data_IF_861100375272
#
_entry.id   IF_861100375272
#
_cell.length_a   1.000
_cell.length_b   1.000
_cell.length_c   1.000
_cell.angle_alpha   90.00
_cell.angle_beta   90.00
_cell.angle_gamma   90.00
#
_symmetry.space_group_name_H-M   'P 1'
#
loop_
_entity.id
_entity.type
_entity.pdbx_description
1 polymer ?
#
# COMPACT_ATOMS: atom_id res chain seq x y z
N UNK A 1 -4.60 2.07 6.27
CA UNK A 1 -3.30 3.20 6.49
C UNK A 1 -2.98 5.16 6.76
N UNK A 2 -2.58 5.51 7.12
CA UNK A 2 -2.22 6.63 6.72
C UNK A 2 -0.49 6.75 7.41
N UNK A 3 0.18 8.23 6.66
CA UNK A 3 1.87 8.62 7.32
C UNK A 3 1.53 8.86 8.95
N UNK A 4 0.55 9.30 9.41
CA UNK A 4 0.17 9.62 10.80
C UNK A 4 -0.26 8.56 11.90
N UNK A 5 0.71 7.27 10.97
CA UNK A 5 -0.13 6.21 11.65
C UNK A 5 0.84 5.24 12.61
N UNK A 6 0.39 4.51 13.15
CA UNK A 6 1.20 3.52 13.91
C UNK A 6 1.50 2.29 13.44
N UNK A 7 2.54 1.52 13.45
CA UNK A 7 2.57 0.24 12.89
C UNK A 7 2.45 -0.89 13.78
N UNK A 8 2.28 -0.42 15.44
CA UNK A 8 1.85 -1.05 16.12
C UNK A 8 0.25 -1.36 16.27
N UNK A 9 -0.51 -0.47 15.43
CA UNK A 9 -2.06 -0.71 15.66
C UNK A 9 -2.69 -1.94 14.34
N UNK A 10 -3.65 -2.16 14.67
CA UNK A 10 -4.25 -3.37 14.03
C UNK A 10 -4.09 -3.28 12.85
N UNK A 11 -4.44 -1.81 12.43
CA UNK A 11 -4.60 -1.01 10.49
C UNK A 11 -6.04 -1.50 9.90
N UNK A 12 -6.74 -2.42 10.58
CA UNK A 12 -7.89 -3.03 10.66
C UNK A 12 -9.30 -1.84 10.34
N UNK A 13 -8.66 -0.29 11.18
CA UNK A 13 -10.03 0.68 11.01
C UNK A 13 -9.32 1.98 10.92
N UNK A 14 -10.22 2.90 10.63
CA UNK A 14 -9.85 3.84 10.38
C UNK A 14 -9.16 5.24 11.47
N UNK A 15 -9.29 4.58 12.48
CA UNK A 15 -9.35 5.46 14.07
C UNK A 15 -7.43 4.33 13.93
N UNK A 16 -7.33 3.45 13.68
CA UNK A 16 -5.60 2.77 14.29
C UNK A 16 -5.27 2.58 13.18
N UNK A 17 -4.65 3.36 11.75
CA UNK A 17 -4.13 2.73 10.69
C UNK A 17 -2.56 2.35 10.68
N UNK A 18 -2.23 1.41 10.17
CA UNK A 18 -0.45 1.40 10.08
C UNK A 18 -0.11 2.90 9.62
N UNK A 19 0.79 2.55 9.79
CA UNK A 19 2.04 3.69 9.39
C UNK A 19 2.74 3.81 7.91
N UNK A 20 2.70 2.45 7.77
CA UNK A 20 3.85 2.16 6.57
C UNK A 20 2.93 1.52 5.68
N UNK A 21 2.97 1.97 4.28
CA UNK A 21 2.35 1.53 3.25
C UNK A 21 3.24 -0.34 2.83
N UNK A 22 3.94 -0.55 3.09
CA UNK A 22 4.52 -1.45 2.83
C UNK A 22 4.43 -3.09 4.04
N UNK A 23 4.39 -2.44 4.75
CA UNK A 23 3.65 -3.17 6.13
C UNK A 23 2.47 -3.66 5.84
N UNK A 24 1.39 -2.93 5.37
CA UNK A 24 0.19 -3.33 5.05
C UNK A 24 0.62 -4.06 3.99
N UNK A 25 1.18 -4.06 3.14
CA UNK A 25 1.53 -4.90 1.90
C UNK A 25 1.82 -6.21 1.89
N UNK A 26 2.30 -6.76 2.90
CA UNK A 26 3.69 -7.35 3.57
C UNK A 26 2.01 -8.49 4.44
N UNK A 27 1.14 -8.02 5.28
CA UNK A 27 0.42 -8.71 5.60
C UNK A 27 -0.99 -9.13 4.92
N UNK A 28 -1.23 -8.49 3.90
CA UNK A 28 -2.41 -8.23 3.15
C UNK A 28 -2.62 -10.08 2.44
N UNK A 29 -3.32 -10.46 2.53
CA UNK A 29 -3.85 -11.57 1.68
C UNK A 29 -4.73 -11.31 1.05
N UNK A 30 -5.16 -12.98 -0.12
CA UNK A 30 -6.28 -12.54 -1.60
C UNK A 30 -7.82 -12.18 -0.21
N UNK A 31 -8.13 -10.86 -1.69
CA UNK A 31 -9.50 -10.40 -1.18
C UNK A 31 -8.94 -9.12 0.28
N UNK A 32 -8.03 -9.12 0.37
CA UNK A 32 -7.73 -7.70 1.09
C UNK A 32 -7.71 -6.56 0.59
N UNK A 33 -8.24 -5.27 1.18
CA UNK A 33 -8.24 -4.22 0.97
C UNK A 33 -7.45 -3.90 1.30
N UNK A 34 -6.20 -2.89 1.29
CA UNK A 34 -5.50 -1.92 1.64
C UNK A 34 -5.70 -0.43 1.06
N UNK A 35 -6.73 0.08 1.89
CA UNK A 35 -7.08 1.70 2.15
C UNK A 35 -6.20 2.38 2.34
N UNK A 36 -5.79 3.23 1.53
CA UNK A 36 -4.41 4.36 1.67
C UNK A 36 -5.35 5.92 1.95
N UNK A 37 -4.43 6.39 2.97
CA UNK A 37 -5.27 7.92 3.24
C UNK A 37 -4.35 8.86 2.43
N UNK A 38 -4.62 10.39 2.65
CA UNK A 38 -4.14 10.91 2.14
C UNK A 38 -2.61 11.24 2.89
N UNK A 39 -1.87 11.80 1.75
CA UNK A 39 -0.22 11.83 2.72
C UNK A 39 0.58 11.48 1.40
N UNK A 40 1.56 12.02 1.73
CA UNK A 40 2.69 11.54 0.31
C UNK A 40 3.70 10.52 1.07
N UNK A 41 3.56 9.57 0.37
CA UNK A 41 4.31 8.01 0.39
C UNK A 41 5.73 8.26 -0.14
N UNK A 42 6.77 7.99 0.57
CA UNK A 42 8.24 7.66 0.09
C UNK A 42 8.77 6.31 0.29
N UNK A 43 9.70 5.62 -0.56
CA UNK A 43 10.41 4.54 0.01
C UNK A 43 11.29 4.69 1.75
N UNK A 44 11.07 3.17 2.30
CA UNK A 44 11.71 3.19 3.64
C UNK A 44 13.31 3.43 3.27
N UNK A 45 13.52 3.17 2.63
CA UNK A 45 15.19 2.64 2.35
C UNK A 45 15.65 3.47 0.95
N UNK A 46 16.55 4.21 0.48
CA UNK A 46 17.34 4.47 -0.88
C UNK A 46 17.46 3.49 -1.28
N UNK A 47 17.00 3.74 -2.90
CA UNK A 47 16.72 3.16 -3.77
C UNK A 47 15.86 1.35 -3.73
N UNK A 48 15.06 1.42 -2.39
CA UNK A 48 13.72 0.88 -2.74
C UNK A 48 12.54 1.44 -2.87
N UNK A 49 11.34 0.11 -3.93
CA UNK A 49 10.11 0.63 -4.03
C UNK A 49 9.28 1.26 -2.84
N UNK A 50 8.39 2.47 -2.75
CA UNK A 50 7.67 3.05 -2.27
C UNK A 50 6.87 2.07 -2.08
N UNK A 51 6.38 0.86 -2.70
CA UNK A 51 5.39 0.03 -2.64
C UNK A 51 5.94 -1.40 -3.12
N UNK A 52 6.40 -2.37 -3.06
CA UNK A 52 7.03 -3.42 -3.07
C UNK A 52 5.45 -4.35 -2.72
N UNK A 53 5.22 -5.31 -3.94
CA UNK A 53 3.72 -6.69 -3.74
C UNK A 53 4.19 -7.61 -4.22
N UNK A 54 4.89 -8.53 -3.22
CA UNK A 54 5.09 -10.05 -3.17
C UNK A 54 4.35 -11.21 -2.99
N UNK A 55 2.99 -10.56 -2.30
CA UNK A 55 1.85 -11.62 -2.13
C UNK A 55 1.01 -11.60 -2.95
N UNK A 56 -0.02 -12.69 -3.10
CA UNK A 56 -0.93 -12.61 -4.46
C UNK A 56 -1.61 -13.11 -3.79
N UNK A 57 -3.06 -12.49 -4.78
CA UNK A 57 -4.12 -12.49 -4.39
C UNK A 57 -4.47 -14.38 -5.22
N UNK A 58 -6.06 -14.53 -5.17
CA UNK A 58 -6.58 -15.32 -5.88
C UNK A 58 -7.54 -14.98 -7.25
N UNK A 59 -8.04 -15.17 -7.73
CA UNK A 59 -9.26 -15.81 -8.97
C UNK A 59 -10.28 -15.39 -7.83
N UNK A 60 -10.85 -14.32 -8.31
CA UNK A 60 -12.12 -13.82 -7.61
C UNK A 60 -11.79 -13.41 -6.45
N UNK A 61 -10.83 -13.21 -5.88
CA UNK A 61 -10.30 -12.88 -4.62
C UNK A 61 -8.96 -12.07 -4.72
N UNK A 62 -9.09 -10.92 -5.08
CA UNK A 62 -7.47 -10.22 -5.57
C UNK A 62 -7.04 -9.08 -4.58
N UNK A 63 -6.08 -8.82 -3.97
CA UNK A 63 -5.07 -8.10 -3.38
C UNK A 63 -5.60 -6.62 -4.05
N UNK A 64 -6.55 -5.58 -2.94
CA UNK A 64 -6.76 -4.40 -3.72
C UNK A 64 -5.71 -3.04 -2.92
N UNK A 65 -5.41 -2.40 -3.62
CA UNK A 65 -4.84 -1.28 -3.00
C UNK A 65 -4.93 -0.53 -3.38
N UNK A 66 -5.85 1.17 -2.80
CA UNK A 66 -6.92 1.87 -3.45
C UNK A 66 -6.72 3.11 -2.60
N UNK A 67 -7.02 4.26 -2.80
CA UNK A 67 -7.16 5.18 -1.95
C UNK A 67 -8.59 5.07 -1.35
N UNK A 68 -8.51 5.71 -0.22
CA UNK A 68 -9.64 5.77 0.74
C UNK A 68 -10.09 6.79 0.37
N UNK A 69 -11.86 6.08 0.14
CA UNK A 69 -12.53 7.46 -0.43
C UNK A 69 -12.57 8.84 0.06
N UNK A 70 -12.85 9.71 -0.73
CA UNK A 70 -12.47 10.95 -1.48
C UNK A 70 -10.99 11.90 -1.27
N UNK A 71 -10.05 10.06 -0.96
CA UNK A 71 -8.20 10.92 -0.65
C UNK A 71 -7.94 10.66 -1.68
N UNK A 72 -6.61 11.43 -2.55
CA UNK A 72 -5.83 11.57 -2.91
C UNK A 72 -4.12 11.11 -2.69
N UNK A 73 -3.90 9.93 -1.68
CA UNK A 73 -2.43 9.71 -1.71
C UNK A 73 -1.36 9.61 -2.84
N UNK A 74 -0.54 10.19 -2.65
CA UNK A 74 0.48 10.45 -3.51
C UNK A 74 1.68 9.08 -3.49
N UNK A 75 2.00 8.53 -4.08
CA UNK A 75 3.90 7.83 -3.73
C UNK A 75 5.15 8.87 -4.38
N UNK A 76 5.10 9.10 -3.59
CA UNK A 76 6.25 10.09 -4.19
C UNK A 76 7.87 9.11 -4.30
N UNK A 77 8.13 8.53 -4.99
CA UNK A 77 9.54 8.16 -4.69
C UNK A 77 10.91 8.80 -5.26
N UNK A 78 11.44 9.19 -4.47
CA UNK A 78 12.87 10.18 -4.06
C UNK A 78 13.70 9.62 -4.76
N UNK A 79 14.12 8.21 -5.10
CA UNK A 79 15.61 7.88 -5.35
C UNK A 79 15.01 6.14 -5.94
N UNK A 80 14.20 5.77 -5.64
CA UNK A 80 13.54 4.69 -5.97
C UNK A 80 12.97 4.49 -7.86
N UNK A 81 13.92 3.60 -8.39
CA UNK A 81 13.59 3.63 -10.00
C UNK A 81 12.13 3.57 -10.02
N UNK A 82 10.85 2.68 -9.40
CA UNK A 82 9.72 2.42 -9.15
C UNK A 82 8.81 2.78 -8.10
N UNK A 83 7.50 3.72 -8.41
CA UNK A 83 6.98 4.00 -7.22
C UNK A 83 6.08 2.76 -6.39
N UNK A 84 5.34 1.67 -7.54
CA UNK A 84 5.04 0.35 -7.46
C UNK A 84 5.75 -0.93 -7.92
N UNK A 85 6.26 -1.82 -7.33
CA UNK A 85 6.54 -2.89 -7.88
C UNK A 85 5.84 -3.85 -7.43
N UNK A 86 5.44 -4.43 -8.91
CA UNK A 86 4.80 -6.17 -8.25
C UNK A 86 5.66 -7.45 -8.86
N UNK A 87 6.36 -8.12 -7.71
CA UNK A 87 7.63 -8.72 -7.76
C UNK A 87 6.90 -10.64 -7.91
N UNK A 88 6.74 -11.14 -8.83
CA UNK A 88 6.03 -12.80 -8.65
C UNK A 88 4.98 -12.61 -7.63
N UNK A 89 4.14 -12.05 -7.79
CA UNK A 89 2.81 -11.70 -7.45
C UNK A 89 1.59 -11.51 -8.20
N UNK A 90 0.61 -12.24 -8.27
CA UNK A 90 -0.49 -12.00 -9.38
C UNK A 90 -1.77 -11.50 -8.60
N UNK A 91 -2.89 -11.52 -9.38
CA UNK A 91 -4.27 -10.63 -9.11
C UNK A 91 -4.21 -9.86 -7.86
N UNK A 92 -3.63 -8.54 -8.55
CA UNK A 92 -3.17 -7.47 -7.55
C UNK A 92 -4.24 -6.48 -8.60
N UNK A 93 -4.69 -5.90 -7.61
CA UNK A 93 -5.56 -4.20 -7.59
C UNK A 93 -4.93 -2.99 -7.57
N UNK A 94 -4.74 -2.07 -8.56
CA UNK A 94 -4.12 -0.57 -7.75
C UNK A 94 -5.34 0.16 -8.10
N UNK A 95 -5.65 0.64 -7.54
CA UNK A 95 -7.06 1.86 -7.92
C UNK A 95 -6.52 3.45 -7.24
N UNK A 96 -6.61 4.20 -8.26
CA UNK A 96 -6.71 5.79 -7.70
C UNK A 96 -5.59 6.21 -6.55
N UNK A 97 -4.81 5.77 -6.86
CA UNK A 97 -3.28 6.03 -6.12
C UNK A 97 -2.19 6.69 -7.09
N UNK A 98 -1.98 7.46 -6.72
CA UNK A 98 -1.05 8.93 -7.57
C UNK A 98 0.21 8.44 -7.59
N UNK A 99 1.16 8.25 -8.80
CA UNK A 99 2.48 7.79 -8.48
C UNK A 99 3.59 8.76 -8.91
#
# INVERSE_FOLDING_TARGET
MSAKGNDSNPGTSAGAPFRTLQKAADLAGPGDVVAVMNGTYTEPRKGSNVLTVTRSGRPGAPITFMAYPGQRPVLHPRTAWNGISVYGASHIVIENLEV
#
